data_IF_078431363942
#
_entry.id   IF_078431363942
#
_cell.length_a   1.000
_cell.length_b   1.000
_cell.length_c   1.000
_cell.angle_alpha   90.00
_cell.angle_beta   90.00
_cell.angle_gamma   90.00
#
_symmetry.space_group_name_H-M   'P 1'
#
loop_
_entity.id
_entity.type
_entity.pdbx_description
1 polymer ?
#
# COMPACT_ATOMS: atom_id res chain seq x y z
N UNK A 1 33.65 -26.71 -50.95
CA UNK A 1 33.71 -27.18 -49.51
C UNK A 1 33.01 -25.58 -48.47
N UNK A 2 31.94 -25.93 -48.44
CA UNK A 2 30.71 -24.98 -48.15
C UNK A 2 31.42 -24.63 -46.30
N UNK A 3 30.92 -22.91 -46.77
CA UNK A 3 31.08 -22.20 -45.39
C UNK A 3 30.80 -22.43 -44.35
N UNK A 4 30.27 -23.93 -43.76
CA UNK A 4 29.31 -23.83 -42.90
C UNK A 4 29.58 -24.07 -41.58
N UNK A 5 30.72 -23.68 -40.78
CA UNK A 5 31.68 -23.53 -40.06
C UNK A 5 30.82 -21.94 -39.30
N UNK A 6 30.60 -20.82 -39.79
CA UNK A 6 30.45 -19.58 -39.13
C UNK A 6 28.74 -19.93 -39.12
N UNK A 7 28.06 -20.30 -40.18
CA UNK A 7 26.49 -20.52 -39.97
C UNK A 7 26.39 -21.05 -38.59
N UNK A 8 27.08 -22.47 -38.30
CA UNK A 8 27.01 -22.97 -36.72
C UNK A 8 27.34 -22.75 -35.93
N UNK A 9 28.46 -21.27 -35.57
CA UNK A 9 28.90 -20.40 -34.52
C UNK A 9 27.90 -19.22 -34.34
N UNK A 10 27.11 -18.98 -35.41
CA UNK A 10 26.21 -17.71 -35.22
C UNK A 10 24.58 -18.44 -34.78
N UNK A 11 24.38 -19.62 -35.31
CA UNK A 11 23.03 -20.57 -34.43
C UNK A 11 23.37 -20.54 -33.00
N UNK A 12 24.44 -21.28 -32.64
CA UNK A 12 25.31 -21.49 -31.40
C UNK A 12 24.61 -20.21 -30.56
N UNK A 13 25.29 -18.93 -30.96
CA UNK A 13 25.30 -17.97 -29.89
C UNK A 13 23.90 -17.49 -29.95
N UNK A 14 23.03 -17.57 -31.10
CA UNK A 14 21.63 -17.24 -31.10
C UNK A 14 20.58 -17.68 -29.83
N UNK A 15 21.11 -19.12 -30.33
CA UNK A 15 20.12 -19.84 -29.43
C UNK A 15 20.62 -19.79 -27.95
N UNK A 16 21.97 -19.59 -27.40
CA UNK A 16 22.89 -19.50 -25.99
C UNK A 16 21.99 -17.98 -26.05
N UNK A 17 22.23 -16.87 -26.69
CA UNK A 17 21.50 -15.48 -26.51
C UNK A 17 19.98 -15.30 -25.75
N UNK A 18 19.82 -16.33 -26.43
CA UNK A 18 17.93 -16.54 -26.03
C UNK A 18 17.60 -17.24 -25.08
N UNK A 19 18.17 -18.37 -24.54
CA UNK A 19 18.25 -18.90 -23.58
C UNK A 19 18.55 -18.15 -22.58
N UNK A 20 19.66 -17.25 -22.22
CA UNK A 20 20.14 -16.62 -21.42
C UNK A 20 18.87 -15.38 -21.01
N UNK A 21 18.47 -14.85 -21.74
CA UNK A 21 17.41 -13.68 -22.28
C UNK A 21 15.97 -14.23 -21.50
N UNK A 22 15.76 -15.24 -21.72
CA UNK A 22 14.19 -15.90 -21.15
C UNK A 22 15.04 -16.08 -19.71
N UNK A 23 16.32 -16.94 -19.04
CA UNK A 23 16.24 -16.81 -17.96
C UNK A 23 15.90 -15.72 -17.05
N UNK A 24 16.86 -14.66 -17.77
CA UNK A 24 16.98 -13.00 -17.09
C UNK A 24 15.59 -12.55 -17.07
N UNK A 25 14.48 -12.87 -18.31
CA UNK A 25 13.42 -12.55 -18.46
C UNK A 25 12.68 -12.88 -16.85
N UNK A 26 12.81 -14.20 -16.52
CA UNK A 26 11.80 -15.00 -15.45
C UNK A 26 12.63 -13.88 -14.27
N UNK A 27 13.95 -14.16 -13.80
CA UNK A 27 14.37 -13.48 -12.80
C UNK A 27 13.84 -12.08 -12.39
N UNK A 28 13.67 -11.08 -13.40
CA UNK A 28 13.04 -10.03 -13.53
C UNK A 28 11.62 -9.97 -13.09
N UNK A 29 10.75 -11.31 -13.61
CA UNK A 29 9.70 -11.72 -13.11
C UNK A 29 9.20 -11.29 -11.87
N UNK A 30 10.27 -12.37 -11.28
CA UNK A 30 10.40 -13.13 -9.65
C UNK A 30 10.23 -11.79 -8.64
N UNK A 31 11.72 -10.78 -9.24
CA UNK A 31 11.68 -10.01 -8.34
C UNK A 31 10.69 -8.60 -8.74
N UNK A 32 10.24 -8.63 -9.58
CA UNK A 32 8.90 -7.45 -9.49
C UNK A 32 8.10 -8.27 -8.63
N UNK A 33 7.63 -9.10 -9.08
CA UNK A 33 6.44 -10.09 -7.76
C UNK A 33 6.86 -10.03 -6.82
N UNK A 34 7.97 -10.04 -6.19
CA UNK A 34 8.74 -10.01 -4.65
C UNK A 34 8.89 -8.76 -4.15
N UNK A 35 9.00 -7.43 -5.08
CA UNK A 35 8.81 -6.40 -5.12
C UNK A 35 7.44 -6.03 -4.29
N UNK A 36 6.35 -6.00 -5.31
CA UNK A 36 5.21 -5.82 -4.89
C UNK A 36 4.62 -6.49 -3.81
N UNK A 37 5.27 -8.01 -3.13
CA UNK A 37 4.86 -8.44 -1.77
C UNK A 37 5.35 -7.55 -0.79
N UNK A 38 6.63 -7.31 -1.33
CA UNK A 38 7.21 -6.27 0.07
C UNK A 38 6.36 -4.70 0.34
N UNK A 39 6.08 -4.54 -0.73
CA UNK A 39 5.34 -3.13 -0.74
C UNK A 39 4.04 -3.35 -0.15
N UNK A 40 3.19 -4.22 -0.53
CA UNK A 40 1.70 -5.01 -0.44
C UNK A 40 2.14 -4.91 1.42
N UNK A 41 3.16 -5.80 1.83
CA UNK A 41 2.70 -5.86 3.33
C UNK A 41 3.10 -5.27 3.71
N UNK A 42 3.99 -4.19 3.72
CA UNK A 42 4.27 -3.07 4.11
C UNK A 42 3.59 -1.81 4.56
N UNK A 43 2.71 -1.75 3.70
CA UNK A 43 1.24 -0.88 3.21
C UNK A 43 0.28 -1.87 4.32
N UNK A 44 -0.38 -3.15 4.38
CA UNK A 44 -0.77 -3.45 5.09
C UNK A 44 -0.59 -3.59 6.66
N UNK A 45 0.72 -3.56 6.85
CA UNK A 45 1.49 -2.85 8.95
C UNK A 45 1.10 -1.72 8.60
N UNK A 46 1.49 -0.52 7.63
CA UNK A 46 0.97 0.73 7.92
C UNK A 46 -0.46 0.81 7.88
N UNK A 47 -1.29 0.25 7.64
CA UNK A 47 -2.92 0.34 7.30
C UNK A 47 -2.98 -0.20 8.75
N UNK A 48 -2.85 -0.89 9.60
CA UNK A 48 -2.64 -1.36 10.83
C UNK A 48 -2.63 -0.45 11.92
N UNK A 49 -1.36 0.17 11.64
CA UNK A 49 -1.41 1.08 12.46
C UNK A 49 -1.99 2.49 12.31
N UNK A 50 -2.16 2.77 10.99
CA UNK A 50 -3.05 4.00 10.62
C UNK A 50 -4.33 4.07 11.45
N UNK A 51 -5.09 2.25 11.67
CA UNK A 51 -6.29 2.26 11.70
C UNK A 51 -6.15 1.87 13.39
N UNK A 52 -5.83 1.62 14.45
CA UNK A 52 -5.53 1.73 15.55
C UNK A 52 -5.36 2.79 16.41
N UNK A 53 -4.39 3.61 15.53
CA UNK A 53 -3.86 5.08 16.09
C UNK A 53 -5.71 6.24 16.70
N UNK A 54 -5.26 6.31 17.59
CA UNK A 54 -6.25 7.35 18.40
C UNK A 54 -5.56 8.04 19.75
N UNK A 55 -5.58 9.46 19.29
CA UNK A 55 -5.12 10.35 20.62
C UNK A 55 -6.21 10.76 20.91
N UNK A 56 -7.08 11.14 21.16
CA UNK A 56 -8.48 11.33 21.84
C UNK A 56 -9.08 12.92 21.82
N UNK A 57 -8.55 13.28 20.25
CA UNK A 57 -8.25 14.83 19.78
C UNK A 57 -9.53 14.79 18.91
N UNK A 58 -10.06 15.82 17.83
CA UNK A 58 -10.62 15.92 17.09
C UNK A 58 -10.40 14.90 15.95
N UNK A 59 -11.42 14.50 15.71
CA UNK A 59 -11.57 13.41 14.45
C UNK A 59 -10.29 13.67 13.27
N UNK A 60 -10.56 14.71 12.84
CA UNK A 60 -9.21 15.29 11.04
C UNK A 60 -7.64 15.39 11.95
N UNK A 61 -7.72 15.93 13.48
CA UNK A 61 -6.13 15.51 14.04
C UNK A 61 -6.13 14.19 14.26
N UNK A 62 -7.05 13.48 14.80
CA UNK A 62 -6.79 11.71 14.53
C UNK A 62 -6.22 10.83 13.73
N UNK A 63 -6.95 11.66 11.94
CA UNK A 63 -6.75 10.98 11.17
C UNK A 63 -5.37 11.22 10.24
N UNK A 64 -4.99 12.56 10.96
CA UNK A 64 -3.54 13.26 10.31
C UNK A 64 -2.64 12.34 10.73
N UNK A 65 -2.58 12.21 12.22
CA UNK A 65 -1.66 11.59 13.41
C UNK A 65 -1.58 10.50 12.82
N UNK A 66 -2.58 9.61 12.99
CA UNK A 66 -2.24 7.86 12.38
C UNK A 66 -1.78 7.88 10.77
N UNK A 67 -1.87 8.39 9.94
CA UNK A 67 -1.53 8.96 9.05
C UNK A 67 0.32 9.10 9.11
N UNK A 68 0.80 9.98 9.57
CA UNK A 68 2.15 10.12 9.75
C UNK A 68 2.61 8.86 10.39
N UNK A 69 1.80 7.83 11.77
CA UNK A 69 2.35 6.93 12.41
C UNK A 69 2.26 5.67 11.10
N UNK A 70 1.68 5.42 9.82
CA UNK A 70 1.67 4.89 9.05
C UNK A 70 2.68 5.02 8.52
N UNK A 71 3.05 5.99 8.14
CA UNK A 71 4.52 6.15 7.29
C UNK A 71 5.51 6.19 7.95
N UNK A 72 5.88 5.92 9.05
CA UNK A 72 6.71 5.90 10.27
C UNK A 72 7.03 4.22 10.28
N UNK A 73 5.73 3.17 10.25
CA UNK A 73 5.89 2.03 9.91
C UNK A 73 6.27 1.34 8.54
N UNK A 74 5.67 2.33 7.71
CA UNK A 74 5.95 1.93 6.24
C UNK A 74 7.77 1.94 6.22
N UNK A 75 7.95 2.91 6.39
CA UNK A 75 9.72 3.20 6.35
C UNK A 75 10.35 2.24 7.13
N UNK A 76 10.09 1.88 8.58
CA UNK A 76 10.95 0.51 8.79
C UNK A 76 10.84 -0.35 7.85
N UNK A 77 10.30 -0.92 6.79
CA UNK A 77 10.41 -2.01 5.98
C UNK A 77 11.77 -1.27 4.94
N UNK A 78 12.27 -0.29 4.84
CA UNK A 78 13.75 0.05 4.12
C UNK A 78 13.41 -0.47 2.33
N UNK A 79 12.09 -0.02 1.88
CA UNK A 79 10.97 -0.34 0.70
C UNK A 79 12.47 -0.14 -0.25
N UNK A 80 13.41 1.37 -0.31
CA UNK A 80 14.16 2.28 -0.88
C UNK A 80 15.41 1.75 -1.02
N UNK A 81 15.53 0.58 -0.22
CA UNK A 81 17.05 -0.64 -0.21
C UNK A 81 16.94 -1.48 -1.26
N UNK A 82 15.77 -2.14 -1.36
CA UNK A 82 15.43 -3.30 -1.82
C UNK A 82 14.69 -2.98 -3.61
N UNK A 83 14.53 -1.58 -3.63
CA UNK A 83 13.57 -0.66 -4.94
C UNK A 83 14.10 0.85 -4.99
N UNK A 84 15.55 0.79 -5.29
CA UNK A 84 15.85 2.39 -5.12
C UNK A 84 15.21 3.24 -6.06
N UNK A 85 14.68 3.25 -6.75
CA UNK A 85 13.34 3.86 -7.42
C UNK A 85 11.94 3.90 -7.19
N UNK A 86 11.91 2.98 -5.94
CA UNK A 86 11.27 3.53 -5.46
C UNK A 86 10.36 5.16 -5.17
N UNK A 87 9.42 5.62 -5.85
CA UNK A 87 8.89 6.67 -4.97
C UNK A 87 7.95 7.20 -4.57
N UNK A 88 7.07 5.50 -4.02
CA UNK A 88 6.23 5.76 -3.60
C UNK A 88 6.00 6.18 -2.06
N UNK A 89 4.46 7.10 -1.94
CA UNK A 89 4.01 7.35 -0.41
C UNK A 89 3.31 6.97 0.24
N UNK A 90 3.00 6.55 1.44
CA UNK A 90 1.43 5.75 2.07
C UNK A 90 0.83 7.20 2.01
N UNK A 91 -0.18 7.16 1.43
CA UNK A 91 -1.34 7.86 1.28
C UNK A 91 -2.82 7.09 2.17
N UNK A 92 -3.85 7.83 2.81
CA UNK A 92 -4.77 7.50 3.36
C UNK A 92 -6.23 7.59 2.99
N UNK A 93 -7.25 6.80 2.48
CA UNK A 93 -8.52 6.93 2.69
C UNK A 93 -9.12 7.27 3.82
N UNK A 94 -9.28 8.66 4.56
CA UNK A 94 -9.83 8.78 5.81
C UNK A 94 -11.21 9.08 5.67
N UNK A 95 -12.09 8.03 6.92
CA UNK A 95 -13.75 8.66 6.98
C UNK A 95 -13.97 9.97 6.57
N UNK A 96 -13.18 11.15 6.94
CA UNK A 96 -13.62 12.50 6.59
C UNK A 96 -13.50 13.13 5.13
N UNK A 97 -12.85 11.92 4.62
CA UNK A 97 -13.13 12.27 2.45
C UNK A 97 -13.76 11.82 2.04
N UNK A 98 -15.56 11.73 2.33
CA UNK A 98 -16.31 10.66 1.70
C UNK A 98 -16.50 9.95 1.28
N UNK A 99 -15.20 9.10 1.48
CA UNK A 99 -15.41 7.30 1.14
C UNK A 99 -15.88 6.81 2.06
N UNK A 100 -16.14 5.39 1.04
CA UNK A 100 -17.13 4.34 1.63
C UNK A 100 -16.43 3.92 2.99
N UNK A 101 -17.09 3.26 3.65
CA UNK A 101 -16.62 2.50 5.12
C UNK A 101 -15.82 1.71 5.02
N UNK A 102 -16.13 0.61 3.92
CA UNK A 102 -15.00 -0.10 3.43
C UNK A 102 -13.89 -0.13 2.59
N UNK A 103 -13.61 1.29 1.93
CA UNK A 103 -12.43 1.74 1.56
C UNK A 103 -12.19 2.65 2.45
N UNK A 104 -11.59 2.60 4.14
CA UNK A 104 -10.91 3.44 4.90
C UNK A 104 -9.90 2.34 5.00
N UNK A 105 -8.39 3.53 4.86
CA UNK A 105 -7.46 2.67 5.09
C UNK A 105 -6.30 3.24 4.10
N UNK A 106 -5.33 2.43 4.19
CA UNK A 106 -4.11 3.17 3.46
C UNK A 106 -3.83 2.17 2.02
N UNK A 107 -3.64 3.30 0.97
CA UNK A 107 -2.50 2.97 0.13
C UNK A 107 -1.57 3.76 -0.66
N UNK A 108 -0.71 3.11 -1.50
CA UNK A 108 0.37 2.99 -2.11
C UNK A 108 0.72 3.26 -3.56
N UNK A 109 0.59 4.09 -4.37
CA UNK A 109 1.18 4.32 -5.83
C UNK A 109 2.15 4.15 -5.79
N UNK A 110 3.00 3.38 -7.00
CA UNK A 110 4.38 3.04 -7.24
C UNK A 110 4.28 2.74 -8.82
N UNK A 111 5.36 3.32 -9.32
CA UNK A 111 6.06 2.84 -10.83
C UNK A 111 6.78 1.74 -10.67
N UNK A 112 7.32 0.63 -11.73
CA UNK A 112 7.88 -0.30 -11.32
C UNK A 112 7.81 -0.77 -12.82
N UNK A 113 9.13 -1.22 -13.43
CA UNK A 113 9.54 -1.20 -15.22
C UNK A 113 9.79 -2.80 -14.56
N UNK A 114 8.91 -3.64 -15.80
CA UNK A 114 8.87 -4.85 -16.72
C UNK A 114 9.72 -5.42 -17.15
N UNK A 115 10.69 -4.69 -17.90
CA UNK A 115 11.52 -4.75 -18.90
C UNK A 115 12.68 -4.97 -18.43
N UNK A 116 14.02 -5.83 -18.80
CA UNK A 116 15.13 -5.91 -19.06
C UNK A 116 15.84 -5.21 -19.77
N UNK A 117 15.08 -4.70 -21.08
CA UNK A 117 15.33 -3.92 -22.25
C UNK A 117 14.14 -3.48 -23.14
N UNK A 118 14.91 -2.65 -24.04
CA UNK A 118 13.25 -1.75 -24.69
C UNK A 118 12.93 -2.91 -25.60
N UNK A 119 13.42 -4.06 -26.12
CA UNK A 119 12.95 -5.27 -26.85
C UNK A 119 12.37 -6.12 -26.71
N UNK A 120 12.31 -6.10 -25.20
CA UNK A 120 11.70 -7.54 -24.18
C UNK A 120 11.17 -6.42 -23.04
N UNK A 121 9.81 -7.00 -22.74
CA UNK A 121 8.94 -6.40 -21.48
C UNK A 121 8.23 -5.16 -22.15
N UNK A 122 8.82 -4.26 -22.84
CA UNK A 122 7.97 -2.75 -23.36
C UNK A 122 8.85 -1.92 -22.52
N UNK A 123 8.75 -0.55 -23.13
CA UNK A 123 9.65 0.37 -22.41
C UNK A 123 8.74 1.52 -21.60
N UNK A 124 7.52 1.04 -21.37
CA UNK A 124 6.34 2.19 -20.34
C UNK A 124 6.92 1.58 -18.63
N UNK A 125 6.91 2.42 -18.11
CA UNK A 125 6.65 1.79 -16.60
C UNK A 125 5.25 1.80 -16.51
N UNK A 126 4.75 0.77 -15.57
CA UNK A 126 3.46 0.41 -15.03
C UNK A 126 3.57 1.11 -14.09
N UNK A 127 2.29 1.68 -13.83
CA UNK A 127 1.72 2.29 -12.08
C UNK A 127 1.56 1.11 -11.65
N UNK A 128 1.62 1.20 -10.23
CA UNK A 128 0.71 -0.26 -9.85
C UNK A 128 0.06 0.95 -8.14
N UNK A 129 -0.65 0.08 -7.85
CA UNK A 129 -1.22 0.53 -6.45
C UNK A 129 -1.71 -0.67 -5.33
N UNK A 130 -1.01 -0.87 -4.51
CA UNK A 130 -0.89 -1.37 -3.05
C UNK A 130 -2.02 -0.95 -2.24
N UNK A 131 -3.12 -1.57 -2.11
CA UNK A 131 -4.29 -1.00 -1.35
C UNK A 131 -4.67 -2.25 0.11
N UNK A 132 -4.63 -1.32 1.44
CA UNK A 132 -4.54 -2.07 2.19
C UNK A 132 -6.48 -1.41 3.14
N UNK A 133 -7.68 -1.24 2.58
CA UNK A 133 -8.84 -1.20 3.33
C UNK A 133 -9.25 -2.21 4.21
N UNK A 134 -8.93 -1.87 5.57
CA UNK A 134 -9.97 -2.72 6.57
C UNK A 134 -10.81 -2.05 7.32
N UNK A 135 -11.12 -0.89 7.10
CA UNK A 135 -12.38 -0.02 7.79
C UNK A 135 -11.40 0.85 9.51
N UNK A 136 -11.58 1.82 9.55
CA UNK A 136 -11.43 2.56 10.64
C UNK A 136 -12.41 1.98 11.77
N UNK A 137 -12.33 1.99 12.72
CA UNK A 137 -13.44 2.19 13.60
C UNK A 137 -13.47 3.81 14.02
N UNK A 138 -14.42 4.13 14.41
CA UNK A 138 -14.98 5.69 15.00
C UNK A 138 -13.84 6.05 16.06
N UNK A 139 -13.28 7.03 15.80
CA UNK A 139 -12.37 7.75 16.97
C UNK A 139 -13.31 8.39 18.33
N UNK A 140 -12.43 7.82 19.78
CA UNK A 140 -13.08 7.64 20.80
C UNK A 140 -13.67 9.32 20.72
N UNK A 141 -13.69 10.18 20.11
CA UNK A 141 -14.35 11.69 20.35
C UNK A 141 -15.28 11.40 19.67
N UNK A 142 -15.13 10.98 18.50
CA UNK A 142 -16.42 10.64 17.63
C UNK A 142 -17.56 10.10 18.33
N UNK A 143 -17.13 8.83 18.81
CA UNK A 143 -18.31 7.96 19.43
C UNK A 143 -18.37 9.01 20.90
N UNK A 144 -18.12 9.89 21.90
CA UNK A 144 -18.47 10.29 22.73
C UNK A 144 -18.95 11.34 22.31
N UNK A 145 -19.63 12.50 21.15
CA UNK A 145 -20.24 12.77 20.15
C UNK A 145 -21.40 12.38 19.76
N UNK A 146 -21.50 10.99 19.40
CA UNK A 146 -22.22 10.16 18.91
C UNK A 146 -23.30 9.86 19.89
N UNK A 147 -22.93 9.32 20.97
CA UNK A 147 -23.12 8.99 22.33
C UNK A 147 -23.94 10.20 22.94
N UNK A 148 -23.83 11.40 22.75
CA UNK A 148 -23.83 12.25 23.92
C UNK A 148 -25.68 12.84 22.57
N UNK A 149 -25.24 13.03 21.32
CA UNK A 149 -26.43 13.69 20.75
C UNK A 149 -27.34 12.48 20.83
N UNK A 150 -27.19 11.10 20.80
CA UNK A 150 -28.36 10.06 21.17
C UNK A 150 -29.36 10.54 23.14
N UNK A 151 -28.20 10.81 23.86
CA UNK A 151 -28.36 11.34 25.21
C UNK A 151 -30.07 13.01 24.41
N UNK A 152 -28.82 13.55 23.95
CA UNK A 152 -29.58 14.84 23.87
C UNK A 152 -31.52 14.59 23.25
N UNK A 153 -31.11 13.24 22.40
CA UNK A 153 -32.69 13.59 21.30
C UNK A 153 -33.36 12.66 22.47
N UNK A 154 -32.82 12.03 23.34
CA UNK A 154 -33.83 11.57 24.58
C UNK A 154 -34.44 11.83 25.46
N UNK A 155 -33.90 13.41 25.52
CA UNK A 155 -34.52 14.22 26.56
C UNK A 155 -33.21 14.74 27.85
N UNK A 156 -32.05 13.99 27.62
CA UNK A 156 -30.79 14.35 28.79
C UNK A 156 -29.88 14.98 28.53
N UNK A 157 -28.75 15.00 29.07
CA UNK A 157 -27.67 15.92 28.73
C UNK A 157 -26.81 15.24 29.29
N UNK A 158 -25.22 15.14 28.61
CA UNK A 158 -23.72 15.08 28.69
C UNK A 158 -22.91 15.67 29.67
N UNK A 159 -24.06 16.09 30.46
CA UNK A 159 -22.36 16.21 32.06
C UNK A 159 -22.83 15.81 32.70
N UNK A 160 -24.02 14.53 32.72
CA UNK A 160 -23.75 12.95 34.02
C UNK A 160 -22.84 12.33 33.69
N UNK A 161 -22.27 12.14 34.71
CA UNK A 161 -21.26 10.76 34.12
C UNK A 161 -21.64 9.17 34.46
N UNK A 162 -22.70 9.18 33.29
CA UNK A 162 -23.06 8.08 32.48
C UNK A 162 -22.45 7.03 32.15
N UNK A 163 -22.12 5.56 32.58
CA UNK A 163 -21.05 4.53 31.24
C UNK A 163 -22.37 3.93 30.28
N UNK A 164 -23.22 4.48 29.30
CA UNK A 164 -23.41 3.72 28.53
C UNK A 164 -22.58 2.25 27.89
N UNK A 165 -23.43 1.44 27.42
CA UNK A 165 -22.90 0.15 27.00
C UNK A 165 -23.02 0.19 25.57
N UNK A 166 -21.49 0.57 24.80
CA UNK A 166 -22.09 0.54 23.33
C UNK A 166 -20.76 -0.78 22.65
N UNK A 167 -21.51 -1.36 21.60
CA UNK A 167 -20.88 -2.35 20.79
C UNK A 167 -19.64 -2.03 19.78
N UNK A 168 -19.39 -0.41 20.55
CA UNK A 168 -18.39 0.13 19.19
C UNK A 168 -18.41 1.61 18.29
N UNK A 169 -19.33 2.14 19.49
CA UNK A 169 -19.64 3.59 19.99
C UNK A 169 -19.99 3.80 21.51
#
# INVERSE_FOLDING_TARGET
MNNEEGQSTIEFLSTFAFAFSLVFLFIKIAMNFTNGYLIQYANFMASRAYLVRDTNQTPNSVYTASLTRAREVFNQYKVPVFMPSFGGQVQANSPSSGVLSFYVGTYVDYDERFSLSRLMGGAAPLEFRAESFLGKAPVRRECSLRVCKAFEMAGGNCTAYTTAFDNGC
#
